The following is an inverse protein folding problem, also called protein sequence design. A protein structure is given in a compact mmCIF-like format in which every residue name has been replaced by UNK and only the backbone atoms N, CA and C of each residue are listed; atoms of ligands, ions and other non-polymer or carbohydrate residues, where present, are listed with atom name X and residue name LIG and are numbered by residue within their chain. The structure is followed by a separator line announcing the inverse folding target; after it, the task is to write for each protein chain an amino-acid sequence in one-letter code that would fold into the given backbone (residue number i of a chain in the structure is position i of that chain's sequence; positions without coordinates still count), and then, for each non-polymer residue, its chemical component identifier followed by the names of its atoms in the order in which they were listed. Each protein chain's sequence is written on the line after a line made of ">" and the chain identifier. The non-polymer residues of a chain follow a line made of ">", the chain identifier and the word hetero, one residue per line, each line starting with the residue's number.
data_IF_500776857866
#
_entry.id   IF_500776857866
#
_cell.length_a   1.000
_cell.length_b   1.000
_cell.length_c   1.000
_cell.angle_alpha   90.00
_cell.angle_beta   90.00
_cell.angle_gamma   90.00
#
_symmetry.space_group_name_H-M   'P 1'
#
loop_
_entity.id
_entity.type
_entity.pdbx_description
1 polymer ?
#
# COMPACT_ATOMS: atom_id res chain seq x y z
N UNK A 1 11.94 24.84 -14.06
CA UNK A 1 13.91 24.67 -13.12
C UNK A 1 13.86 24.74 -11.75
N UNK A 2 12.93 24.20 -11.26
CA UNK A 2 13.37 24.25 -9.47
C UNK A 2 11.98 22.98 -9.30
N UNK A 3 11.80 22.01 -8.33
CA UNK A 3 13.51 21.97 -7.73
C UNK A 3 13.70 20.35 -7.52
N UNK A 4 15.01 20.31 -7.78
CA UNK A 4 15.41 18.76 -7.54
C UNK A 4 15.95 18.84 -6.53
N UNK A 5 15.68 19.63 -5.60
CA UNK A 5 15.95 19.79 -3.90
C UNK A 5 14.81 19.76 -2.91
N UNK A 6 13.93 19.85 -3.60
CA UNK A 6 12.60 19.52 -2.26
C UNK A 6 11.86 18.33 -1.89
N UNK A 7 12.46 17.59 -2.95
CA UNK A 7 12.24 16.23 -2.64
C UNK A 7 12.91 14.95 -1.10
N UNK A 8 13.84 16.01 -0.88
CA UNK A 8 14.03 15.66 0.19
C UNK A 8 13.77 16.30 1.48
N UNK A 9 13.51 17.67 1.11
CA UNK A 9 13.15 18.71 2.09
C UNK A 9 11.54 18.13 2.75
N UNK A 10 10.76 17.87 1.57
CA UNK A 10 9.81 16.98 1.59
C UNK A 10 9.65 15.86 2.78
N UNK A 11 10.83 15.22 3.24
CA UNK A 11 11.08 13.89 3.84
C UNK A 11 11.17 14.08 4.88
N UNK A 12 11.79 15.21 5.32
CA UNK A 12 12.16 15.69 6.71
C UNK A 12 11.03 16.49 7.26
N UNK A 13 10.18 17.12 6.65
CA UNK A 13 9.06 17.54 6.92
C UNK A 13 7.71 16.91 7.55
N UNK A 14 8.00 15.62 6.72
CA UNK A 14 6.85 14.08 6.59
C UNK A 14 6.93 13.61 8.34
N UNK A 15 7.88 13.70 9.12
CA UNK A 15 7.96 12.99 9.93
C UNK A 15 7.39 13.89 11.19
N UNK A 16 6.62 15.13 10.71
CA UNK A 16 5.81 15.78 12.11
C UNK A 16 4.44 15.96 11.39
N UNK A 17 4.12 15.58 10.46
CA UNK A 17 2.77 15.75 9.30
C UNK A 17 1.58 15.35 10.33
N UNK A 18 0.91 15.90 10.39
CA UNK A 18 -0.66 15.30 10.84
C UNK A 18 -1.59 14.63 9.71
N UNK A 19 -1.84 13.63 10.25
CA UNK A 19 -2.30 12.84 9.40
C UNK A 19 -3.41 13.31 8.37
N UNK A 20 -3.29 13.37 7.13
CA UNK A 20 -4.40 13.96 6.11
C UNK A 20 -5.35 13.00 6.15
N UNK A 21 -7.10 13.76 6.28
CA UNK A 21 -8.40 13.19 5.77
C UNK A 21 -8.67 12.76 4.52
N UNK A 22 -8.58 11.34 4.46
CA UNK A 22 -8.42 10.80 3.45
C UNK A 22 -9.80 9.57 3.28
N UNK A 23 -10.62 9.26 2.16
CA UNK A 23 -11.80 8.93 2.27
C UNK A 23 -10.87 6.95 1.68
N UNK A 24 -12.19 6.60 2.81
CA UNK A 24 -11.38 4.66 3.01
C UNK A 24 -12.25 4.34 1.44
N UNK A 25 -11.57 3.36 1.20
CA UNK A 25 -12.41 2.52 0.19
C UNK A 25 -14.03 1.70 0.24
N UNK A 26 -14.60 1.98 -0.58
CA UNK A 26 -16.00 2.19 -0.28
C UNK A 26 -16.74 1.13 -1.71
N UNK A 27 -17.53 0.03 -1.42
CA UNK A 27 -18.25 -0.74 -2.83
C UNK A 27 -19.25 -0.18 -3.12
N UNK A 28 -19.06 1.48 -2.59
CA UNK A 28 -20.79 2.63 -3.47
C UNK A 28 -20.32 3.39 -4.50
N UNK A 29 -18.58 3.42 -4.55
CA UNK A 29 -17.91 3.95 -5.35
C UNK A 29 -17.65 3.57 -6.79
N UNK A 30 -17.57 3.93 -7.98
CA UNK A 30 -16.84 3.53 -9.02
C UNK A 30 -15.60 3.09 -8.73
N UNK A 31 -15.02 2.25 -9.37
CA UNK A 31 -13.67 1.56 -8.91
C UNK A 31 -12.43 2.49 -9.67
N UNK A 32 -13.16 3.44 -10.66
CA UNK A 32 -11.94 4.30 -11.39
C UNK A 32 -12.07 6.02 -10.58
N UNK A 33 -12.91 5.48 -9.61
CA UNK A 33 -12.75 7.13 -8.34
C UNK A 33 -12.58 6.81 -6.92
N UNK A 34 -12.13 5.87 -6.93
CA UNK A 34 -11.17 5.32 -5.84
C UNK A 34 -9.62 4.45 -6.22
N UNK A 35 -8.92 4.26 -4.82
CA UNK A 35 -7.37 4.08 -4.70
C UNK A 35 -7.94 2.36 -5.00
N UNK A 36 -6.96 1.24 -5.67
CA UNK A 36 -7.24 0.42 -5.90
C UNK A 36 -6.83 -0.41 -4.04
N UNK A 37 -7.62 -1.30 -3.33
CA UNK A 37 -7.60 -1.80 -2.13
C UNK A 37 -6.44 -2.49 -2.12
N UNK A 38 -6.00 -3.16 -3.34
CA UNK A 38 -4.59 -4.09 -3.48
C UNK A 38 -3.65 -3.28 -2.79
N UNK A 39 -3.53 -2.13 -3.09
CA UNK A 39 -2.06 -1.31 -2.94
C UNK A 39 -2.31 -0.60 -1.34
N UNK A 40 -3.64 -0.55 -1.01
CA UNK A 40 -3.83 0.56 -0.23
C UNK A 40 -3.59 0.50 1.00
N UNK A 41 -2.95 0.96 2.23
CA UNK A 41 -2.62 0.74 3.22
C UNK A 41 -3.67 0.67 4.50
N UNK A 42 -3.28 -0.43 5.61
CA UNK A 42 -4.20 -0.46 6.40
C UNK A 42 -4.77 0.65 7.13
N UNK A 43 -4.45 1.89 7.70
CA UNK A 43 -4.53 2.77 8.38
C UNK A 43 -5.69 3.56 7.29
N UNK A 44 -5.09 3.92 6.49
CA UNK A 44 -5.97 4.65 5.19
C UNK A 44 -7.63 3.95 4.94
N UNK A 45 -7.75 2.25 5.61
CA UNK A 45 -8.74 2.17 5.86
C UNK A 45 -9.39 1.79 6.82
N UNK A 46 -8.96 1.80 8.30
CA UNK A 46 -9.14 1.88 9.60
C UNK A 46 -9.31 3.46 10.27
N UNK A 47 -8.43 4.45 9.97
CA UNK A 47 -8.77 5.56 10.44
C UNK A 47 -9.16 6.71 9.47
N UNK A 48 -9.22 6.22 8.23
CA UNK A 48 -9.26 7.54 7.25
C UNK A 48 -8.55 8.32 6.94
N UNK A 49 -7.05 7.86 6.95
CA UNK A 49 -5.87 9.57 7.28
C UNK A 49 -4.83 8.11 6.69
N UNK A 50 -4.55 9.26 5.41
CA UNK A 50 -2.96 8.95 4.97
C UNK A 50 -1.67 9.70 5.48
N UNK A 51 -1.23 9.02 5.54
CA UNK A 51 0.34 9.31 6.26
C UNK A 51 1.35 8.69 4.41
N UNK A 52 2.76 10.07 4.86
CA UNK A 52 3.82 9.21 4.12
C UNK A 52 4.35 7.62 4.66
N UNK A 53 3.50 7.03 5.61
CA UNK A 53 4.22 5.70 5.82
C UNK A 53 3.22 5.04 4.89
N UNK A 54 1.95 5.36 4.42
CA UNK A 54 0.52 5.04 3.44
C UNK A 54 1.49 4.58 1.96
N UNK A 55 2.15 5.82 1.77
CA UNK A 55 2.09 5.54 0.23
C UNK A 55 3.75 4.51 0.65
N UNK A 56 4.80 4.61 1.45
CA UNK A 56 5.60 3.80 1.24
C UNK A 56 5.49 2.01 1.64
N UNK A 57 4.21 1.64 1.99
CA UNK A 57 2.85 1.23 1.75
C UNK A 57 2.78 0.54 0.30
N UNK A 58 1.79 1.33 0.30
CA UNK A 58 1.23 1.46 -1.41
C UNK A 58 2.30 0.96 -2.43
N UNK A 59 3.75 1.56 -2.21
CA UNK A 59 4.96 1.32 -3.40
C UNK A 59 5.21 -0.18 -2.64
N UNK A 60 5.49 -0.14 -1.56
CA UNK A 60 5.86 -1.83 -1.57
C UNK A 60 5.18 -2.72 -2.22
N UNK A 61 4.08 -2.82 -1.76
CA UNK A 61 2.85 -3.53 -2.59
C UNK A 61 3.04 -3.76 -4.21
N UNK A 62 3.46 -2.46 -4.71
CA UNK A 62 3.67 -2.13 -6.00
C UNK A 62 4.72 -2.86 -6.91
N UNK A 63 6.14 -2.63 -5.89
CA UNK A 63 7.54 -3.65 -6.14
C UNK A 63 7.26 -4.81 -6.34
N UNK A 64 6.47 -5.39 -4.60
CA UNK A 64 6.23 -6.74 -4.80
C UNK A 64 5.58 -7.25 -5.82
N UNK A 65 4.33 -6.78 -6.73
CA UNK A 65 3.12 -6.97 -7.54
C UNK A 65 4.14 -7.30 -8.39
N UNK A 66 5.79 -6.08 -9.12
CA UNK A 66 6.04 -6.53 -10.59
C UNK A 66 7.38 -7.56 -10.31
N UNK A 67 8.05 -7.70 -8.87
CA UNK A 67 8.24 -8.75 -8.98
C UNK A 67 7.40 -10.16 -9.20
N UNK A 68 6.47 -10.25 -8.49
CA UNK A 68 5.67 -11.40 -8.81
C UNK A 68 5.19 -11.61 -9.89
N UNK A 69 5.67 -10.97 -10.99
CA UNK A 69 4.91 -11.30 -12.52
C UNK A 69 3.66 -10.41 -12.49
N UNK A 70 3.64 -9.27 -11.85
CA UNK A 70 2.65 -8.16 -12.18
C UNK A 70 1.63 -8.72 -11.29
N UNK A 71 1.45 -9.83 -10.57
CA UNK A 71 0.79 -10.52 -9.38
C UNK A 71 0.59 -9.70 -8.29
N UNK A 72 -0.40 -9.36 -7.72
CA UNK A 72 -0.30 -8.12 -6.21
C UNK A 72 -0.25 -9.38 -5.15
N UNK A 73 0.25 -8.70 -3.75
CA UNK A 73 0.20 -10.21 -2.95
C UNK A 73 -0.85 -9.57 -1.63
N UNK A 74 -1.96 -8.89 -2.07
CA UNK A 74 -3.14 -8.86 -2.00
C UNK A 74 -4.40 -9.01 -3.13
N UNK A 75 -5.47 -9.64 -2.85
CA UNK A 75 -6.24 -9.86 -3.51
C UNK A 75 -7.28 -9.41 -2.73
N UNK A 76 -7.40 -8.31 -2.45
CA UNK A 76 -9.08 -7.86 -2.11
C UNK A 76 -10.36 -8.08 -2.95
N UNK A 77 -10.24 -8.15 -3.63
CA UNK A 77 -11.76 -8.22 -5.05
C UNK A 77 -12.96 -7.49 -4.82
N UNK A 78 -12.45 -6.28 -4.00
CA UNK A 78 -13.49 -4.83 -3.79
C UNK A 78 -13.79 -5.17 -2.88
N UNK A 79 -13.44 -5.65 -1.64
CA UNK A 79 -14.22 -6.25 -0.25
C UNK A 79 -12.97 -6.10 0.41
N UNK A 80 -13.86 -5.60 1.43
CA UNK A 80 -12.96 -5.10 2.94
C UNK A 80 -12.25 -6.27 3.77
N UNK A 81 -13.38 -7.10 3.95
CA UNK A 81 -13.45 -8.36 4.18
C UNK A 81 -12.19 -8.98 4.20
N UNK A 82 -12.38 -9.30 2.88
CA UNK A 82 -11.29 -9.94 2.16
C UNK A 82 -9.90 -9.26 1.99
N UNK A 83 -9.80 -8.00 1.89
CA UNK A 83 -8.31 -7.18 2.39
C UNK A 83 -8.06 -7.56 3.71
N UNK A 84 -8.54 -7.45 4.71
CA UNK A 84 -8.27 -7.78 5.98
C UNK A 84 -7.52 -9.50 6.50
N UNK A 85 -8.10 -9.64 5.65
CA UNK A 85 -7.96 -11.42 5.75
C UNK A 85 -6.32 -11.42 5.07
N UNK A 86 -6.19 -11.31 3.77
CA UNK A 86 -5.62 -11.59 2.86
C UNK A 86 -4.19 -10.12 3.75
N UNK A 87 -4.34 -9.54 3.85
CA UNK A 87 -3.38 -8.30 4.92
C UNK A 87 -2.57 -9.35 6.30
N UNK A 88 -3.34 -9.98 6.92
CA UNK A 88 -2.34 -10.90 7.91
C UNK A 88 -1.86 -11.59 7.09
N UNK A 89 -2.29 -12.45 6.03
CA UNK A 89 -1.43 -13.06 5.20
C UNK A 89 0.04 -12.68 4.07
N UNK A 90 -0.30 -11.72 3.94
CA UNK A 90 0.93 -10.53 3.46
C UNK A 90 2.30 -10.91 4.33
N UNK A 91 2.48 -11.12 5.26
CA UNK A 91 4.00 -10.96 5.97
C UNK A 91 4.57 -12.65 5.81
N UNK A 92 3.44 -13.71 5.81
CA UNK A 92 3.63 -15.07 4.89
C UNK A 92 4.07 -14.78 3.95
N UNK A 93 3.63 -13.90 3.05
CA UNK A 93 3.10 -14.44 1.66
C UNK A 93 4.69 -13.52 1.25
N UNK A 94 5.39 -12.13 2.05
CA UNK A 94 6.32 -11.60 2.19
C UNK A 94 7.81 -12.65 2.21
N UNK A 95 7.61 -13.54 3.03
CA UNK A 95 8.61 -14.27 3.65
C UNK A 95 8.61 -15.57 2.24
N UNK A 96 7.65 -16.06 1.80
CA UNK A 96 8.32 -17.27 0.62
C UNK A 96 8.27 -16.04 -0.63
N UNK A 97 8.28 -14.86 -0.55
CA UNK A 97 9.19 -13.99 -1.89
C UNK A 97 10.75 -13.70 -1.65
N UNK A 98 10.99 -13.64 -0.11
CA UNK A 98 12.66 -13.66 0.32
C UNK A 98 13.48 -14.96 0.04
N UNK A 99 12.76 -16.02 0.59
CA UNK A 99 13.62 -16.89 -0.09
C UNK A 99 13.93 -17.81 -1.33
N UNK A 100 14.92 -17.60 -1.87
CA UNK A 100 15.04 -18.46 -3.29
C UNK A 100 15.14 -19.87 -2.47
N UNK A 101 14.46 -20.85 -3.23
CA UNK A 101 14.55 -21.81 -3.02
C UNK A 101 16.30 -22.49 -3.55
N UNK A 102 16.77 -22.27 -2.72
CA UNK A 102 17.92 -22.73 -2.76
C UNK A 102 17.56 -24.68 -3.35
N UNK A 103 18.13 -24.61 -4.19
CA UNK A 103 18.00 -26.30 -4.75
C UNK A 103 18.51 -27.02 -3.68
N UNK A 104 17.70 -28.16 -2.79
CA UNK A 104 18.50 -29.08 -2.70
C UNK A 104 17.72 -30.52 -3.24
#
# INVERSE_FOLDING_TARGET
>A
MYGKNEFCLFSLHDLTQSPVPCQPFTSKLPKMGQPDLDFTAPEVQATSSCSPLSDMFSLGMLICAIFNNGRPLIDANHSTVNYTKQLELVSMRFSTFTLPKSHL
#
